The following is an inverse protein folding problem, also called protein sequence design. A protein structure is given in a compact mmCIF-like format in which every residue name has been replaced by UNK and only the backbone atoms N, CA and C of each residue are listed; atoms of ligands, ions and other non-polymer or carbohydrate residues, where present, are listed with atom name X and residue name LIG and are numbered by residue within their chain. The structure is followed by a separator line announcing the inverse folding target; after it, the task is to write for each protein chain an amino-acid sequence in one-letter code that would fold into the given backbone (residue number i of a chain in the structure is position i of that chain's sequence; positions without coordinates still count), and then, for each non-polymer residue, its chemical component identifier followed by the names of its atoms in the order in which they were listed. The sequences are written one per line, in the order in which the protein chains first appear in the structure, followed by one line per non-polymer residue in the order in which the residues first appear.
data_IF_974592354985
#
_entry.id   IF_974592354985
#
_cell.length_a   1.000
_cell.length_b   1.000
_cell.length_c   1.000
_cell.angle_alpha   90.00
_cell.angle_beta   90.00
_cell.angle_gamma   90.00
#
_symmetry.space_group_name_H-M   'P 1'
#
loop_
_entity.id
_entity.type
_entity.pdbx_description
1 polymer ?
#
# COMPACT_ATOMS: atom_id res chain seq x y z
N UNK A 1 8.91 -1.36 -6.38
CA UNK A 1 7.39 -1.35 -6.35
C UNK A 1 6.23 -2.76 -6.02
N UNK A 2 5.45 -2.98 -5.01
CA UNK A 2 4.35 -3.72 -4.80
C UNK A 2 3.59 -3.67 -6.12
N UNK A 3 2.95 -4.95 -6.98
CA UNK A 3 2.15 -5.26 -8.02
C UNK A 3 0.96 -4.99 -8.02
N UNK A 4 -0.13 -4.60 -9.02
CA UNK A 4 -1.52 -4.53 -8.66
C UNK A 4 -2.09 -6.04 -8.11
N UNK A 5 -1.55 -7.22 -8.54
CA UNK A 5 -2.46 -8.18 -7.63
C UNK A 5 -1.61 -8.35 -6.48
N UNK A 6 -0.36 -7.95 -5.95
CA UNK A 6 -0.08 -7.87 -4.65
C UNK A 6 -1.32 -6.78 -3.86
N UNK A 7 -1.16 -5.97 -4.30
CA UNK A 7 -2.76 -5.07 -3.42
C UNK A 7 -3.86 -5.80 -3.03
N UNK A 8 -4.28 -6.22 -4.17
CA UNK A 8 -5.37 -6.57 -4.91
C UNK A 8 -5.65 -8.13 -3.55
N UNK A 9 -4.81 -8.26 -3.08
CA UNK A 9 -5.17 -9.39 -1.84
C UNK A 9 -5.69 -8.82 -0.78
N UNK A 10 -5.25 -7.18 -0.24
CA UNK A 10 -6.42 -6.71 0.66
C UNK A 10 -7.24 -5.95 -0.12
N UNK A 11 -6.83 -5.08 -0.66
CA UNK A 11 -7.92 -4.13 -1.26
C UNK A 11 -8.73 -4.63 -2.44
N UNK A 12 -9.42 -3.70 -2.57
CA UNK A 12 -10.86 -4.23 -3.45
C UNK A 12 -9.95 -3.83 -5.17
N UNK A 13 -10.55 -4.39 -5.67
CA UNK A 13 -9.94 -4.01 -7.50
C UNK A 13 -10.21 -2.70 -8.14
N UNK A 14 -11.80 -2.54 -7.43
CA UNK A 14 -12.14 -1.30 -7.62
C UNK A 14 -11.19 0.22 -6.87
N UNK A 15 -11.18 -0.10 -5.44
CA UNK A 15 -10.47 1.11 -5.00
C UNK A 15 -8.43 0.68 -5.74
N UNK A 16 -8.21 -0.34 -5.74
CA UNK A 16 -6.98 -0.47 -6.65
C UNK A 16 -7.04 0.46 -8.21
N UNK A 17 -8.08 0.19 -8.57
CA UNK A 17 -8.41 0.86 -9.58
C UNK A 17 -8.40 2.79 -9.87
N UNK A 18 -8.96 3.07 -8.89
CA UNK A 18 -9.21 4.29 -8.24
C UNK A 18 -7.88 5.03 -7.95
N UNK A 19 -7.06 4.22 -7.01
CA UNK A 19 -5.63 4.71 -6.44
C UNK A 19 -4.85 4.79 -7.57
N UNK A 20 -4.97 3.76 -8.25
CA UNK A 20 -3.52 3.83 -9.36
C UNK A 20 -3.66 4.43 -10.56
N UNK A 21 -5.19 5.60 -10.43
CA UNK A 21 -5.26 6.31 -12.04
C UNK A 21 -4.87 7.40 -11.22
N UNK A 22 -4.68 7.49 -9.92
CA UNK A 22 -5.09 8.91 -9.17
C UNK A 22 -6.60 9.68 -9.25
N UNK A 23 -7.37 8.61 -8.77
CA UNK A 23 -8.54 9.31 -9.30
C UNK A 23 -9.01 9.93 -8.05
N UNK A 24 -10.03 11.20 -7.87
CA UNK A 24 -10.31 11.71 -6.62
C UNK A 24 -12.26 11.33 -6.36
N UNK A 25 -12.10 10.12 -5.82
CA UNK A 25 -13.44 9.42 -5.49
C UNK A 25 -13.78 8.99 -4.23
N UNK A 26 -14.93 8.86 -4.03
CA UNK A 26 -15.40 8.35 -2.12
C UNK A 26 -14.47 7.62 -1.70
N UNK A 27 -13.42 6.75 -2.40
CA UNK A 27 -12.34 6.26 -1.83
C UNK A 27 -11.06 6.42 -1.39
N UNK A 28 -10.75 7.50 -2.44
CA UNK A 28 -9.75 8.24 -1.97
C UNK A 28 -9.59 9.47 -1.61
N UNK A 29 -10.72 10.69 -1.74
CA UNK A 29 -10.67 11.81 -0.60
C UNK A 29 -10.66 11.37 0.43
N UNK A 30 -11.02 10.52 1.37
CA UNK A 30 -11.11 10.40 2.72
C UNK A 30 -9.61 10.35 3.40
N UNK A 31 -8.62 10.10 2.38
CA UNK A 31 -7.24 10.68 3.00
C UNK A 31 -7.13 12.01 3.25
N UNK A 32 -6.18 12.42 4.12
CA UNK A 32 -5.58 13.59 4.72
C UNK A 32 -4.31 14.11 4.02
N UNK A 33 -3.65 13.45 3.01
CA UNK A 33 -2.70 13.33 2.18
C UNK A 33 -3.62 13.91 0.64
N UNK A 34 -3.04 14.66 -0.34
CA UNK A 34 -3.35 14.91 -1.34
C UNK A 34 -3.27 13.78 -2.03
N UNK A 35 -4.19 13.60 -3.45
CA UNK A 35 -3.54 12.37 -3.78
C UNK A 35 -2.40 13.05 -5.08
N UNK A 36 -1.27 12.23 -6.13
CA UNK A 36 -0.95 12.93 -6.88
C UNK A 36 -0.06 11.54 -7.61
N UNK A 37 0.44 11.29 -8.79
CA UNK A 37 1.29 10.20 -9.39
C UNK A 37 2.08 9.83 -8.25
N UNK A 38 2.68 11.01 -7.67
CA UNK A 38 4.53 10.53 -7.01
C UNK A 38 4.01 9.88 -5.66
N UNK A 39 3.04 10.35 -4.65
CA UNK A 39 2.18 10.06 -3.61
C UNK A 39 2.19 8.67 -3.85
N UNK A 40 1.09 8.51 -5.14
CA UNK A 40 0.51 6.81 -5.07
C UNK A 40 1.96 5.94 -5.67
N UNK A 41 3.07 6.15 -6.66
CA UNK A 41 4.50 5.43 -6.94
C UNK A 41 4.75 5.42 -5.18
N UNK A 42 4.72 6.40 -4.51
CA UNK A 42 5.44 6.41 -3.27
C UNK A 42 4.80 5.52 -2.36
N UNK A 43 3.34 5.09 -2.33
CA UNK A 43 3.17 4.05 -1.39
C UNK A 43 3.18 2.74 -2.35
N UNK A 44 3.28 2.66 -3.61
CA UNK A 44 3.63 1.16 -4.21
C UNK A 44 4.85 1.10 -4.00
N UNK A 45 5.58 1.70 -4.03
CA UNK A 45 6.91 1.12 -3.49
C UNK A 45 7.48 0.78 -2.11
N UNK A 46 6.85 1.85 -0.71
CA UNK A 46 6.54 1.44 0.50
C UNK A 46 5.97 0.15 0.38
N UNK A 47 4.79 -0.30 0.47
CA UNK A 47 4.28 -1.66 -0.30
C UNK A 47 4.93 -2.57 -0.71
N UNK A 48 5.61 -2.24 -1.84
CA UNK A 48 6.91 -3.39 -2.59
C UNK A 48 8.28 -3.53 -1.58
N UNK A 49 8.35 -2.69 -0.70
CA UNK A 49 9.55 -2.58 0.53
C UNK A 49 9.10 -3.72 1.30
N UNK A 50 7.87 -3.82 1.67
CA UNK A 50 7.43 -4.60 3.28
C UNK A 50 6.98 -5.50 2.54
N UNK A 51 6.83 -6.03 1.71
CA UNK A 51 6.70 -7.46 0.70
C UNK A 51 7.95 -8.04 0.58
N UNK A 52 9.16 -7.15 0.22
CA UNK A 52 10.78 -7.76 -0.06
C UNK A 52 11.10 -7.79 1.42
N UNK A 53 10.92 -6.88 2.40
CA UNK A 53 11.25 -7.48 3.81
C UNK A 53 10.72 -8.30 4.50
N UNK A 54 9.79 -8.95 4.28
CA UNK A 54 9.37 -10.06 4.92
C UNK A 54 8.98 -11.25 4.11
N UNK A 55 9.86 -11.11 3.32
CA UNK A 55 10.40 -12.19 1.86
C UNK A 55 11.98 -12.50 2.38
N UNK A 56 12.69 -11.47 2.59
CA UNK A 56 14.25 -11.53 3.41
C UNK A 56 13.84 -12.48 4.24
N UNK A 57 13.32 -11.57 5.30
CA UNK A 57 13.48 -12.07 6.89
C UNK A 57 13.02 -13.52 6.62
N UNK A 58 12.01 -14.34 6.35
CA UNK A 58 11.61 -15.29 6.35
C UNK A 58 12.69 -16.76 5.37
N UNK A 59 13.19 -16.31 4.21
CA UNK A 59 13.85 -16.86 3.53
C UNK A 59 15.88 -16.96 3.75
N UNK A 60 15.85 -15.85 4.48
CA UNK A 60 17.54 -15.43 4.94
C UNK A 60 17.44 -15.91 6.78
N UNK A 61 16.12 -16.16 7.18
CA UNK A 61 15.91 -15.93 8.64
C UNK A 61 16.50 -15.32 9.93
N UNK A 62 16.33 -14.17 8.85
CA UNK A 62 17.50 -12.68 9.82
C UNK A 62 16.30 -11.85 9.80
N UNK A 63 16.52 -10.53 10.41
CA UNK A 63 15.79 -9.20 10.32
C UNK A 63 15.99 -8.57 9.51
N UNK A 64 14.76 -7.90 8.87
CA UNK A 64 15.00 -6.81 7.31
C UNK A 64 13.61 -5.80 8.22
N UNK A 65 14.17 -4.83 7.19
CA UNK A 65 13.00 -3.52 7.86
C UNK A 65 12.80 -2.45 6.74
N UNK A 66 11.75 -2.10 6.96
CA UNK A 66 11.51 -1.03 5.39
C UNK A 66 11.33 -0.02 6.17
N UNK A 67 12.08 0.97 6.82
CA UNK A 67 11.61 2.51 6.96
C UNK A 67 10.27 3.51 6.03
N UNK A 68 10.31 2.77 4.59
CA UNK A 68 9.40 3.87 4.02
C UNK A 68 7.86 2.98 3.74
N UNK A 69 7.76 2.17 4.46
CA UNK A 69 6.27 1.28 4.96
C UNK A 69 5.61 1.49 6.18
N UNK A 70 4.40 0.51 7.01
CA UNK A 70 3.98 0.70 8.11
C UNK A 70 2.66 1.76 7.98
N UNK A 71 2.36 1.88 6.81
CA UNK A 71 0.86 2.88 6.74
C UNK A 71 -0.16 1.50 6.74
N UNK A 72 -0.82 1.91 8.16
CA UNK A 72 -1.86 0.73 9.04
C UNK A 72 -3.45 1.08 8.80
N UNK A 73 -3.48 2.50 8.25
CA UNK A 73 -5.24 3.13 8.52
C UNK A 73 -5.40 2.77 7.22
N UNK A 74 -5.04 2.42 5.94
CA UNK A 74 -6.16 2.41 4.64
C UNK A 74 -6.88 0.88 4.99
N UNK A 75 -8.34 1.28 4.64
CA UNK A 75 -9.11 0.17 4.77
C UNK A 75 -9.53 -0.49 3.29
N UNK A 76 -10.01 -2.00 3.62
CA UNK A 76 -10.01 -2.02 2.29
C UNK A 76 -10.55 -1.73 0.64
N UNK A 77 -11.69 -0.73 0.99
CA UNK A 77 -11.96 0.34 -0.26
C UNK A 77 -11.90 1.32 -0.08
N UNK A 78 -11.25 2.09 0.77
CA UNK A 78 -11.13 3.16 0.62
C UNK A 78 -9.75 3.71 1.78
N UNK A 79 -8.97 5.17 1.32
CA UNK A 79 -7.72 5.52 1.72
C UNK A 79 -8.73 6.24 3.35
N UNK A 80 -7.76 5.87 4.35
CA UNK A 80 -7.94 6.60 5.71
C UNK A 80 -6.43 7.29 6.40
N UNK A 81 -6.36 8.05 7.08
CA UNK A 81 -5.14 9.07 7.69
C UNK A 81 -4.54 8.88 6.34
N UNK A 82 -2.96 9.31 6.76
CA UNK A 82 -2.26 9.40 5.72
C UNK A 82 -1.82 8.12 4.83
N UNK A 83 -2.86 7.12 4.67
CA UNK A 83 -2.67 6.06 4.30
C UNK A 83 -3.89 5.77 3.24
N UNK A 84 -2.25 5.61 1.63
CA UNK A 84 -3.38 5.03 0.96
C UNK A 84 -3.49 3.66 0.31
N UNK A 85 -2.35 2.92 1.12
CA UNK A 85 -2.26 1.33 1.00
C UNK A 85 -2.21 0.70 2.29
N UNK A 86 -2.28 -0.32 2.78
CA UNK A 86 -2.44 -0.99 3.96
C UNK A 86 -1.01 -2.17 3.37
N UNK A 87 0.23 -1.68 4.01
CA UNK A 87 0.78 -2.26 3.44
C UNK A 87 1.45 -3.57 4.69
N UNK A 88 1.29 -3.22 5.61
CA UNK A 88 1.29 -4.12 7.02
C UNK A 88 0.32 -5.46 6.62
N UNK A 89 -0.96 -4.90 5.95
CA UNK A 89 -1.97 -6.30 6.07
C UNK A 89 -1.48 -6.82 4.38
N UNK A 90 -0.89 -6.21 3.53
CA UNK A 90 -0.08 -6.76 2.35
C UNK A 90 1.13 -7.68 2.81
N UNK A 91 2.31 -7.89 3.27
CA UNK A 91 3.05 -7.82 3.90
C UNK A 91 2.71 -9.08 4.72
N UNK A 92 1.72 -9.68 5.21
CA UNK A 92 0.93 -10.88 6.21
C UNK A 92 -0.19 -11.20 5.12
N UNK A 93 0.14 -10.95 3.90
CA UNK A 93 -1.29 -11.86 2.83
C UNK A 93 -0.58 -12.90 2.46
#
# INVERSE_FOLDING_TARGET
PAARTDLELVHTPAYVSDLMAGRHTSRTMRSEMPISPEIVQAFALGAGGTILACRTAVEERTFAMNLAGGFHHAFPDWAEGFCYINDVAVGVA
#
